data_IF_889166086542
#
_entry.id   IF_889166086542
#
_cell.length_a   1.000
_cell.length_b   1.000
_cell.length_c   1.000
_cell.angle_alpha   90.00
_cell.angle_beta   90.00
_cell.angle_gamma   90.00
#
_symmetry.space_group_name_H-M   'P 1'
#
loop_
_entity.id
_entity.type
_entity.pdbx_description
1 polymer ?
#
# COMPACT_ATOMS: atom_id res chain seq x y z
N UNK A 1 16.48 23.71 13.79
CA UNK A 1 16.10 22.40 13.10
C UNK A 1 15.34 22.04 12.29
N UNK A 2 15.42 21.58 11.31
CA UNK A 2 14.37 21.23 10.34
C UNK A 2 13.58 19.84 10.82
N UNK A 3 12.05 20.43 9.75
CA UNK A 3 11.25 19.06 10.20
C UNK A 3 11.81 17.78 9.66
N UNK A 4 11.44 16.66 9.96
CA UNK A 4 11.68 15.13 9.90
C UNK A 4 10.60 15.15 9.13
N UNK A 5 10.75 13.48 7.90
CA UNK A 5 9.73 12.61 7.54
C UNK A 5 9.23 11.40 8.98
N UNK A 6 8.17 11.70 9.07
CA UNK A 6 8.14 10.37 9.92
C UNK A 6 6.90 9.61 9.76
N UNK A 7 6.00 9.67 9.28
CA UNK A 7 4.21 9.08 9.00
C UNK A 7 4.23 9.51 7.57
N UNK A 8 3.53 8.14 6.81
CA UNK A 8 2.66 8.53 5.98
C UNK A 8 1.12 8.01 6.51
N UNK A 9 0.11 8.72 6.05
CA UNK A 9 -0.99 8.44 6.80
C UNK A 9 -1.83 7.82 5.25
N UNK A 10 -3.05 7.01 5.87
CA UNK A 10 -4.00 6.61 4.76
C UNK A 10 -5.10 6.84 5.38
N UNK A 11 -6.19 6.90 4.70
CA UNK A 11 -7.74 7.52 4.84
C UNK A 11 -8.59 6.40 4.70
N UNK A 12 -9.04 5.94 5.77
CA UNK A 12 -9.57 4.45 5.31
C UNK A 12 -11.31 4.55 5.32
N UNK A 13 -12.02 3.65 4.73
CA UNK A 13 -13.42 3.82 4.66
C UNK A 13 -14.35 2.47 5.63
N UNK A 14 -12.96 1.70 6.09
CA UNK A 14 -13.30 0.52 7.08
C UNK A 14 -12.09 -0.07 7.14
N UNK A 15 -11.55 0.25 8.50
CA UNK A 15 -10.22 -0.26 8.79
C UNK A 15 -9.84 -1.97 9.05
N UNK A 16 -10.65 -2.58 9.17
CA UNK A 16 -10.70 -4.04 9.30
C UNK A 16 -10.53 -4.41 7.55
N UNK A 17 -11.03 -3.84 7.23
CA UNK A 17 -10.79 -4.26 5.20
C UNK A 17 -9.66 -3.76 4.83
N UNK A 18 -9.00 -2.69 5.43
CA UNK A 18 -7.78 -2.05 4.75
C UNK A 18 -6.69 -2.73 5.72
N UNK A 19 -6.74 -3.00 7.04
CA UNK A 19 -5.49 -4.01 7.29
C UNK A 19 -5.93 -5.46 7.14
N UNK A 20 -7.15 -6.34 7.17
CA UNK A 20 -6.65 -7.07 6.11
C UNK A 20 -6.04 -6.94 5.12
N UNK A 21 -6.37 -6.54 4.21
CA UNK A 21 -5.45 -6.32 2.97
C UNK A 21 -3.51 -5.90 2.72
N UNK A 22 -3.52 -4.90 4.18
CA UNK A 22 -2.16 -4.66 4.14
C UNK A 22 -1.61 -6.10 5.03
N UNK A 23 -2.26 -6.99 5.66
CA UNK A 23 -1.67 -8.25 6.16
C UNK A 23 -1.29 -9.00 5.16
N UNK A 24 -2.11 -8.98 4.07
CA UNK A 24 -1.38 -9.87 2.84
C UNK A 24 0.29 -9.68 2.57
N UNK A 25 0.60 -7.76 2.38
CA UNK A 25 1.60 -7.64 1.90
C UNK A 25 3.13 -7.57 2.93
N UNK A 26 2.27 -8.20 4.23
CA UNK A 26 3.33 -8.74 5.51
C UNK A 26 3.82 -8.00 6.02
N UNK A 27 2.45 -6.35 6.53
CA UNK A 27 2.72 -5.46 8.01
C UNK A 27 2.24 -6.37 8.76
N UNK A 28 3.25 -5.99 9.78
CA UNK A 28 2.94 -6.77 10.84
C UNK A 28 2.01 -5.92 11.91
N UNK A 29 0.29 -5.86 11.44
CA UNK A 29 -0.50 -5.11 12.22
C UNK A 29 -1.37 -5.48 13.75
N UNK A 30 -1.35 -5.17 14.69
CA UNK A 30 -1.50 -5.84 16.12
C UNK A 30 -3.16 -6.35 15.63
N UNK A 31 -3.44 -7.13 16.55
CA UNK A 31 -4.72 -7.80 16.61
C UNK A 31 -6.23 -7.10 17.26
N UNK A 32 -7.23 -7.00 16.77
CA UNK A 32 -7.79 -6.17 17.84
C UNK A 32 -7.38 -4.41 16.78
N UNK A 33 -6.76 -4.00 16.38
CA UNK A 33 -6.69 -2.74 15.70
C UNK A 33 -8.05 -2.20 14.79
N UNK A 34 -8.54 -3.74 14.41
CA UNK A 34 -9.40 -3.55 13.16
C UNK A 34 -11.08 -2.44 13.75
N UNK A 35 -10.56 -1.94 15.58
CA UNK A 35 -12.02 -1.62 15.76
C UNK A 35 -11.68 0.36 16.34
N UNK A 36 -9.83 0.23 16.02
CA UNK A 36 -9.63 1.70 16.76
C UNK A 36 -9.38 2.57 15.66
N UNK A 37 -9.73 4.16 15.89
CA UNK A 37 -10.20 5.25 14.82
C UNK A 37 -9.28 5.36 13.98
N UNK A 38 -7.68 4.96 14.64
CA UNK A 38 -6.16 5.61 14.29
C UNK A 38 -5.10 4.23 14.57
N UNK A 39 -4.58 4.06 13.80
CA UNK A 39 -3.66 2.61 13.84
C UNK A 39 -2.37 3.36 13.48
N UNK A 40 -1.20 2.36 13.80
CA UNK A 40 -0.08 3.01 13.49
C UNK A 40 0.66 1.68 13.63
N UNK A 41 1.43 1.92 12.01
CA UNK A 41 2.84 0.77 12.55
C UNK A 41 4.08 1.08 12.20
N UNK A 42 4.87 0.55 12.83
CA UNK A 42 6.25 1.22 12.40
C UNK A 42 7.49 0.15 11.60
N UNK A 43 7.42 0.58 10.85
CA UNK A 43 8.30 -0.09 9.10
C UNK A 43 9.67 -0.42 9.84
N UNK A 44 10.15 -1.27 9.48
CA UNK A 44 12.06 -1.00 9.32
C UNK A 44 12.95 0.41 8.98
N UNK A 45 13.66 0.73 9.74
CA UNK A 45 14.05 1.98 9.74
C UNK A 45 13.27 3.02 10.47
N UNK A 46 11.74 3.24 11.08
CA UNK A 46 11.48 3.53 11.98
C UNK A 46 10.51 4.37 11.23
N UNK A 47 9.96 4.71 9.67
CA UNK A 47 9.10 5.29 9.25
C UNK A 47 7.76 4.57 9.44
N UNK A 48 6.91 5.66 10.14
CA UNK A 48 5.61 4.87 10.13
C UNK A 48 4.47 5.03 9.18
N UNK A 49 3.59 3.99 9.31
CA UNK A 49 2.64 4.05 8.21
C UNK A 49 1.19 4.36 9.16
N UNK A 50 0.44 5.04 8.79
CA UNK A 50 -1.00 5.13 9.59
C UNK A 50 -1.98 4.98 8.64
N UNK A 51 -3.08 4.81 9.71
CA UNK A 51 -4.41 4.46 8.99
C UNK A 51 -5.19 5.28 9.46
N UNK A 52 -6.37 5.96 9.58
CA UNK A 52 -7.12 7.15 10.25
C UNK A 52 -8.67 6.63 9.44
N UNK A 53 -9.87 6.09 10.06
CA UNK A 53 -10.97 6.68 9.75
C UNK A 53 -11.54 7.73 9.26
N UNK A 54 -12.34 7.81 8.09
CA UNK A 54 -12.91 8.85 7.63
C UNK A 54 -13.62 9.79 8.76
N UNK A 55 -14.28 9.19 9.65
CA UNK A 55 -15.03 9.98 10.93
C UNK A 55 -13.47 10.06 12.00
N UNK A 56 -12.84 9.89 12.28
CA UNK A 56 -11.39 10.50 12.79
C UNK A 56 -10.85 11.63 12.04
N UNK A 57 -11.02 11.81 10.96
CA UNK A 57 -10.35 12.49 9.60
C UNK A 57 -11.49 14.01 9.88
N UNK A 58 -13.08 13.66 9.86
CA UNK A 58 -13.93 14.57 10.08
C UNK A 58 -14.21 15.58 11.23
N UNK A 59 -13.08 14.78 11.86
CA UNK A 59 -13.44 15.20 13.89
C UNK A 59 -12.86 16.42 13.95
N UNK A 60 -11.76 16.16 12.94
CA UNK A 60 -10.51 18.04 12.77
C UNK A 60 -10.75 18.09 11.50
N UNK A 61 -11.29 17.75 10.57
CA UNK A 61 -11.43 18.28 8.99
C UNK A 61 -12.90 17.86 8.41
N UNK A 62 -13.79 18.70 9.27
CA UNK A 62 -14.94 18.36 8.93
C UNK A 62 -15.88 19.05 7.06
N UNK A 63 -14.89 19.43 6.82
CA UNK A 63 -15.30 19.47 5.30
C UNK A 63 -14.27 18.52 4.49
N UNK A 64 -13.95 17.72 4.98
CA UNK A 64 -13.39 16.08 4.30
C UNK A 64 -14.15 15.48 3.36
N UNK A 65 -13.81 15.26 2.09
CA UNK A 65 -14.68 14.69 1.33
C UNK A 65 -13.65 13.22 0.61
N UNK A 66 -14.07 12.31 0.59
CA UNK A 66 -13.09 11.13 -0.14
C UNK A 66 -12.76 11.72 -1.30
N UNK A 67 -11.62 11.45 -1.98
CA UNK A 67 -11.66 11.61 -3.72
C UNK A 67 -11.98 11.07 -4.19
N UNK A 68 -13.34 11.27 -5.53
CA UNK A 68 -13.88 11.06 -6.20
C UNK A 68 -13.18 11.13 -7.73
N UNK A 69 -13.48 10.18 -8.13
CA UNK A 69 -13.33 9.93 -9.95
C UNK A 69 -11.50 9.27 -10.40
N UNK A 70 -10.47 9.13 -9.79
CA UNK A 70 -9.47 8.27 -10.27
C UNK A 70 -8.39 8.11 -9.33
N UNK A 71 -7.55 7.44 -10.27
CA UNK A 71 -6.07 7.62 -9.59
C UNK A 71 -5.16 7.92 -8.28
N UNK A 72 -5.22 7.72 -7.68
CA UNK A 72 -4.22 8.83 -6.22
C UNK A 72 -3.14 9.09 -6.89
N UNK A 73 -2.45 10.36 -6.71
CA UNK A 73 -0.73 11.21 -6.72
C UNK A 73 -0.06 10.49 -6.11
N UNK A 74 0.00 9.16 -5.00
CA UNK A 74 0.71 8.43 -4.17
C UNK A 74 0.49 7.50 -4.47
N UNK A 75 1.15 6.43 -4.63
CA UNK A 75 1.47 5.11 -4.50
C UNK A 75 2.72 4.19 -3.41
N UNK A 76 1.93 3.42 -2.63
CA UNK A 76 2.79 2.52 -1.54
C UNK A 76 3.48 1.62 -2.45
N UNK A 77 4.62 1.36 -2.39
CA UNK A 77 5.60 0.38 -3.25
C UNK A 77 6.20 -0.76 -2.45
N UNK A 78 5.80 -1.71 -2.51
CA UNK A 78 6.60 -3.50 -1.67
C UNK A 78 7.67 -4.02 -2.48
N UNK A 79 8.68 -4.21 -2.06
CA UNK A 79 9.65 -4.71 -2.52
C UNK A 79 9.36 -6.37 -2.44
N UNK A 80 9.70 -6.93 -3.20
CA UNK A 80 9.23 -8.38 -3.55
C UNK A 80 11.16 -9.23 -3.45
N UNK A 81 10.91 -10.22 -3.04
CA UNK A 81 12.40 -10.77 -3.22
C UNK A 81 12.74 -11.20 -4.43
N UNK A 82 11.75 -11.21 -5.64
CA UNK A 82 12.34 -12.07 -6.83
C UNK A 82 11.21 -11.32 -8.13
N UNK A 83 11.68 -11.76 -9.31
CA UNK A 83 10.03 -11.08 -10.31
C UNK A 83 9.34 -11.98 -10.38
N UNK A 84 9.68 -13.57 -10.21
CA UNK A 84 8.59 -13.93 -9.81
C UNK A 84 7.40 -14.35 -8.97
N UNK A 85 8.38 -13.68 -7.69
CA UNK A 85 7.20 -13.06 -6.64
C UNK A 85 6.50 -11.69 -6.94
N UNK A 86 6.60 -11.12 -7.38
CA UNK A 86 5.70 -10.18 -8.06
C UNK A 86 4.70 -10.34 -8.64
N UNK A 87 5.00 -11.54 -9.46
CA UNK A 87 3.43 -11.86 -9.96
C UNK A 87 2.84 -13.00 -9.58
N UNK A 88 3.36 -14.00 -8.32
CA UNK A 88 3.11 -14.37 -7.20
C UNK A 88 1.87 -13.91 -6.61
N UNK A 89 2.06 -12.70 -6.01
CA UNK A 89 2.09 -11.80 -4.95
C UNK A 89 0.47 -11.21 -5.66
N UNK A 90 0.51 -10.74 -6.70
CA UNK A 90 -0.42 -9.70 -7.75
C UNK A 90 -1.41 -10.96 -7.56
N UNK A 91 -0.93 -12.09 -8.12
CA UNK A 91 -2.28 -13.23 -8.20
C UNK A 91 -3.22 -13.56 -7.36
N UNK A 92 -2.31 -14.09 -6.11
CA UNK A 92 -2.78 -13.85 -4.82
C UNK A 92 -3.92 -12.31 -4.23
N UNK A 93 -3.91 -11.64 -4.48
CA UNK A 93 -4.18 -10.38 -4.19
C UNK A 93 -5.34 -10.34 -5.16
N UNK A 94 -5.25 -10.56 -6.28
CA UNK A 94 -6.18 -11.12 -7.54
C UNK A 94 -7.59 -11.92 -6.80
N UNK A 95 -6.81 -13.09 -6.44
CA UNK A 95 -7.58 -14.08 -5.98
C UNK A 95 -8.37 -13.97 -4.70
N UNK A 96 -7.87 -13.17 -3.95
CA UNK A 96 -8.61 -12.49 -2.55
C UNK A 96 -9.69 -11.60 -2.54
N UNK A 97 -9.51 -11.35 -4.41
CA UNK A 97 -11.25 -10.44 -4.78
C UNK A 97 -10.32 -8.72 -4.45
N UNK A 98 -9.18 -8.26 -4.15
CA UNK A 98 -8.88 -7.12 -4.84
C UNK A 98 -8.51 -6.74 -6.41
N UNK A 99 -8.52 -5.41 -6.05
CA UNK A 99 -8.36 -4.54 -7.82
C UNK A 99 -7.41 -5.02 -8.48
N UNK A 100 -7.50 -5.65 -9.63
CA UNK A 100 -5.71 -5.45 -10.62
C UNK A 100 -5.66 -4.04 -10.56
N UNK A 101 -4.56 -2.75 -11.23
CA UNK A 101 -4.50 -1.74 -12.09
C UNK A 101 -4.14 -1.51 -13.13
N UNK A 102 -2.62 -2.56 -12.78
CA UNK A 102 -1.64 -3.04 -13.91
C UNK A 102 -1.24 -4.18 -13.75
N UNK A 103 -0.76 -5.07 -15.00
CA UNK A 103 -0.56 -6.40 -14.29
C UNK A 103 0.97 -6.33 -14.36
N UNK A 104 1.57 -7.31 -14.38
CA UNK A 104 3.29 -7.28 -13.99
C UNK A 104 3.96 -7.02 -15.47
N UNK A 105 4.59 -6.99 -15.38
CA UNK A 105 5.36 -5.97 -16.54
C UNK A 105 6.96 -5.41 -16.47
N UNK A 106 7.96 -5.89 -17.15
CA UNK A 106 9.43 -5.27 -16.99
C UNK A 106 8.79 -3.79 -17.46
N UNK A 107 9.40 -3.10 -16.47
CA UNK A 107 9.69 -1.81 -16.17
C UNK A 107 11.17 -1.21 -16.92
N UNK A 108 10.96 -0.38 -17.81
CA UNK A 108 12.45 0.64 -18.25
C UNK A 108 13.42 1.16 -17.71
N UNK A 109 12.83 0.71 -16.10
CA UNK A 109 14.20 1.23 -15.40
C UNK A 109 14.47 0.03 -15.09
N UNK A 110 14.00 -1.34 -15.27
CA UNK A 110 15.10 -2.08 -14.59
C UNK A 110 14.69 -3.26 -13.34
N UNK A 111 13.14 -3.00 -13.69
CA UNK A 111 12.54 -3.68 -12.07
C UNK A 111 11.19 -4.54 -13.06
N UNK A 112 11.08 -5.50 -12.35
CA UNK A 112 9.79 -6.19 -12.57
C UNK A 112 8.52 -5.80 -11.75
N UNK A 113 7.35 -5.28 -12.22
CA UNK A 113 6.37 -4.38 -11.30
C UNK A 113 4.85 -4.70 -11.90
N UNK A 114 4.18 -4.49 -10.78
CA UNK A 114 2.58 -4.43 -10.72
C UNK A 114 1.88 -3.84 -10.33
N UNK A 115 0.68 -3.35 -10.16
CA UNK A 115 0.06 -2.30 -9.43
C UNK A 115 -1.19 -3.01 -8.99
N UNK A 116 -1.19 -2.85 -8.07
CA UNK A 116 -2.79 -3.19 -7.43
C UNK A 116 -3.42 -2.12 -7.08
N UNK A 117 -4.50 -2.24 -6.42
CA UNK A 117 -5.53 -1.06 -5.32
C UNK A 117 -5.76 -1.67 -4.25
N UNK A 118 -5.32 -0.92 -3.29
CA UNK A 118 -6.08 -1.52 -1.96
C UNK A 118 -7.51 -1.00 -1.91
N UNK A 119 -7.91 -1.25 -0.43
CA UNK A 119 -10.13 -1.47 -0.70
C UNK A 119 -10.27 -0.33 -0.70
N UNK A 120 -9.19 0.91 -1.04
CA UNK A 120 -9.94 2.20 -0.82
C UNK A 120 -9.76 3.03 -2.09
N UNK A 121 -8.87 2.21 -2.68
CA UNK A 121 -8.35 2.44 -4.09
C UNK A 121 -7.27 3.26 -4.65
N UNK A 122 -6.18 3.55 -3.60
CA UNK A 122 -4.91 3.70 -3.47
C UNK A 122 -4.56 3.06 -4.10
N UNK A 123 -2.94 3.35 -5.02
CA UNK A 123 -1.92 2.68 -5.55
C UNK A 123 -1.26 2.07 -4.95
N UNK A 124 -1.06 0.38 -4.81
CA UNK A 124 -0.24 -0.75 -4.24
C UNK A 124 0.76 -1.22 -5.12
N UNK A 125 2.04 -0.82 -5.64
CA UNK A 125 2.82 -0.93 -6.32
C UNK A 125 3.83 -2.48 -5.82
N UNK A 126 4.39 -3.25 -6.75
CA UNK A 126 4.88 -4.56 -6.28
C UNK A 126 5.89 -4.49 -6.97
N UNK A 127 7.43 -4.63 -6.69
CA UNK A 127 8.11 -4.76 -7.59
C UNK A 127 9.39 -5.65 -6.92
N UNK A 128 10.49 -5.66 -7.96
CA UNK A 128 11.64 -6.62 -7.76
C UNK A 128 12.70 -6.16 -8.74
N UNK A 129 14.06 -5.84 -8.35
CA UNK A 129 14.86 -5.72 -9.72
C UNK A 129 14.89 -7.13 -10.23
N UNK A 130 14.83 -6.62 -11.84
CA UNK A 130 15.04 -7.63 -12.59
C UNK A 130 16.84 -7.92 -13.10
N UNK A 131 16.84 -9.58 -13.13
CA UNK A 131 18.21 -9.87 -13.26
C UNK A 131 19.25 -8.80 -14.20
N UNK A 132 20.27 -8.93 -13.44
CA UNK A 132 21.25 -7.96 -14.67
C UNK A 132 21.89 -8.64 -15.57
N UNK A 133 21.50 -7.80 -17.06
CA UNK A 133 22.11 -8.18 -18.51
C UNK A 133 23.22 -8.98 -17.99
N UNK A 134 23.22 -9.99 -18.58
CA UNK A 134 24.61 -10.88 -18.85
C UNK A 134 25.52 -9.96 -19.18
N UNK A 135 26.63 -9.09 -18.22
CA UNK A 135 27.76 -8.82 -19.37
C UNK A 135 28.41 -9.35 -20.29
N UNK A 136 28.15 -8.85 -21.70
CA UNK A 136 28.73 -9.81 -23.23
C UNK A 136 30.42 -9.94 -23.33
#
# INVERSE_FOLDING_TARGET
MPSTFNLTGLIVADMARSLAFYRLLGLDLPAGAETEPHVEVTLPGGLRLAFDTEETIRSFDPAWTPASGGVGRVSLAFACDSPAEVDAIHTDLLAAGHRGHLPPWDAFWGQRYATVLDPDGNHVDLFAPLPAAPTP
#
